data_IF_283597268439
#
_entry.id   IF_283597268439
#
_cell.length_a   1.000
_cell.length_b   1.000
_cell.length_c   1.000
_cell.angle_alpha   90.00
_cell.angle_beta   90.00
_cell.angle_gamma   90.00
#
_symmetry.space_group_name_H-M   'P 1'
#
loop_
_entity.id
_entity.type
_entity.pdbx_description
1 polymer ?
#
# COMPACT_ATOMS: atom_id res chain seq x y z
N UNK A 1 -25.46 -6.15 -14.40
CA UNK A 1 -23.92 -5.51 -14.69
C UNK A 1 -25.02 -4.32 -13.34
N UNK A 2 -23.78 -4.42 -12.45
CA UNK A 2 -24.04 -2.49 -11.85
C UNK A 2 -24.59 -1.16 -12.98
N UNK A 3 -24.37 -0.62 -12.67
CA UNK A 3 -24.69 0.18 -13.86
C UNK A 3 -23.39 1.31 -13.33
N UNK A 4 -23.01 1.38 -14.77
CA UNK A 4 -21.88 2.39 -15.10
C UNK A 4 -22.02 3.53 -14.43
N UNK A 5 -21.07 3.88 -13.23
CA UNK A 5 -20.87 5.39 -13.06
C UNK A 5 -19.18 5.75 -12.88
N UNK A 6 -18.88 6.88 -13.96
CA UNK A 6 -17.58 6.91 -14.31
C UNK A 6 -17.05 7.64 -12.67
N UNK A 7 -17.34 8.04 -11.44
CA UNK A 7 -16.65 8.00 -10.27
C UNK A 7 -16.22 6.22 -9.83
N UNK A 8 -16.79 5.25 -10.56
CA UNK A 8 -15.96 4.09 -9.71
C UNK A 8 -15.35 3.68 -10.70
N UNK A 9 -14.92 4.74 -12.20
CA UNK A 9 -14.00 3.85 -12.76
C UNK A 9 -12.49 4.78 -12.53
N UNK A 10 -13.06 6.47 -12.18
CA UNK A 10 -11.89 6.74 -11.42
C UNK A 10 -11.41 6.08 -10.37
N UNK A 11 -12.23 5.56 -9.14
CA UNK A 11 -11.61 4.92 -7.88
C UNK A 11 -10.77 3.87 -8.31
N UNK A 12 -11.61 3.01 -9.01
CA UNK A 12 -11.05 1.64 -9.39
C UNK A 12 -9.28 2.13 -10.11
N UNK A 13 -9.21 3.03 -11.13
CA UNK A 13 -7.86 3.63 -11.50
C UNK A 13 -7.43 3.71 -10.45
N UNK A 14 -7.68 4.96 -9.35
CA UNK A 14 -6.80 4.64 -8.08
C UNK A 14 -6.28 3.69 -7.50
N UNK A 15 -6.67 2.78 -7.36
CA UNK A 15 -6.56 1.26 -6.69
C UNK A 15 -5.37 0.97 -7.37
N UNK A 16 -5.55 1.08 -8.97
CA UNK A 16 -4.66 -0.17 -9.49
C UNK A 16 -3.65 0.43 -9.01
N UNK A 17 -3.82 2.30 -9.41
CA UNK A 17 -2.16 2.84 -9.55
C UNK A 17 -1.60 2.97 -8.17
N UNK A 18 -2.37 2.82 -6.81
CA UNK A 18 -1.36 2.98 -5.83
C UNK A 18 -0.95 1.07 -5.47
N UNK A 19 -1.96 0.29 -6.35
CA UNK A 19 -1.45 -1.13 -6.30
C UNK A 19 0.12 -0.95 -7.30
N UNK A 20 0.12 -0.45 -8.05
CA UNK A 20 1.53 -0.21 -8.43
C UNK A 20 2.50 0.83 -7.73
N UNK A 21 2.54 1.31 -7.05
CA UNK A 21 3.13 2.18 -6.53
C UNK A 21 4.90 1.56 -6.23
N UNK A 22 5.61 2.64 -5.22
CA UNK A 22 6.24 1.80 -4.66
C UNK A 22 7.95 2.19 -5.27
N UNK A 23 7.85 3.30 -6.58
CA UNK A 23 8.39 3.57 -7.73
C UNK A 23 10.09 4.19 -6.81
N UNK A 24 9.35 4.80 -5.67
CA UNK A 24 10.63 5.73 -4.62
C UNK A 24 11.49 4.76 -3.93
N UNK A 25 11.42 3.57 -3.89
CA UNK A 25 12.66 2.41 -3.89
C UNK A 25 13.51 2.03 -4.43
N UNK A 26 12.89 2.18 -5.47
CA UNK A 26 13.49 2.21 -7.10
C UNK A 26 15.30 2.46 -7.25
N UNK A 27 15.43 3.71 -6.98
CA UNK A 27 17.03 3.85 -6.89
C UNK A 27 17.97 3.16 -6.00
N UNK A 28 17.07 3.09 -4.89
CA UNK A 28 17.88 2.10 -3.95
C UNK A 28 17.58 0.84 -4.47
N UNK A 29 16.85 -0.09 -4.91
CA UNK A 29 17.01 -1.03 -5.08
C UNK A 29 18.08 -1.41 -6.43
N UNK A 30 17.75 -0.40 -7.10
CA UNK A 30 19.11 -0.07 -8.73
C UNK A 30 20.69 0.03 -7.80
N UNK A 31 20.80 0.78 -7.00
CA UNK A 31 21.97 0.68 -5.96
C UNK A 31 22.21 -0.38 -5.72
N UNK A 32 21.86 -1.26 -5.27
CA UNK A 32 22.07 -2.33 -4.47
C UNK A 32 21.77 -3.66 -4.97
N UNK A 33 20.97 -3.64 -6.77
CA UNK A 33 21.42 -4.62 -7.43
C UNK A 33 23.41 -4.75 -7.63
N UNK A 34 23.83 -6.50 -7.94
CA UNK A 34 24.61 -6.31 -8.11
C UNK A 34 25.26 -6.15 -9.60
N UNK A 35 24.13 -6.08 -10.05
CA UNK A 35 24.43 -5.70 -11.69
C UNK A 35 23.72 -4.32 -12.18
N UNK A 36 23.73 -2.96 -12.18
CA UNK A 36 22.63 -1.98 -12.22
C UNK A 36 21.90 -1.73 -13.88
N UNK A 37 22.89 -2.42 -14.37
CA UNK A 37 22.18 -2.32 -15.85
C UNK A 37 21.51 -2.96 -16.47
N UNK A 38 20.72 -4.18 -15.43
CA UNK A 38 20.08 -5.02 -15.63
C UNK A 38 18.47 -4.62 -14.57
N UNK A 39 18.42 -3.26 -14.83
CA UNK A 39 17.16 -2.89 -13.34
C UNK A 39 16.26 -3.05 -14.17
N UNK A 40 16.17 -2.27 -15.35
CA UNK A 40 14.83 -2.34 -16.62
C UNK A 40 14.30 -3.63 -16.32
N UNK A 41 15.16 -4.96 -17.11
CA UNK A 41 14.87 -5.87 -16.85
C UNK A 41 13.85 -6.51 -15.98
N UNK A 42 14.58 -6.09 -14.83
CA UNK A 42 13.65 -6.72 -13.31
C UNK A 42 12.53 -6.03 -13.46
N UNK A 43 12.51 -4.89 -13.03
CA UNK A 43 11.51 -4.28 -13.22
C UNK A 43 10.20 -4.54 -14.08
N UNK A 44 10.73 -4.65 -15.23
CA UNK A 44 9.42 -5.41 -16.16
C UNK A 44 8.98 -6.78 -15.88
N UNK A 45 9.78 -7.35 -15.61
CA UNK A 45 9.61 -8.81 -15.41
C UNK A 45 9.36 -8.72 -13.42
N UNK A 46 8.84 -7.97 -12.47
CA UNK A 46 8.30 -7.94 -11.60
C UNK A 46 7.04 -7.27 -11.67
N UNK A 47 6.81 -6.29 -12.89
CA UNK A 47 5.70 -6.25 -12.80
C UNK A 47 4.64 -6.74 -13.70
N UNK A 48 4.79 -7.38 -14.62
CA UNK A 48 4.76 -8.63 -15.63
C UNK A 48 4.43 -9.92 -14.15
N UNK A 49 4.98 -10.05 -13.67
CA UNK A 49 4.38 -11.37 -12.67
C UNK A 49 3.68 -10.87 -11.52
N UNK A 50 3.59 -9.31 -11.26
CA UNK A 50 2.36 -9.16 -10.51
C UNK A 50 1.42 -8.59 -11.29
N UNK A 51 1.19 -8.22 -12.46
CA UNK A 51 0.02 -8.26 -13.20
C UNK A 51 -0.87 -9.57 -13.59
N UNK A 52 0.21 -10.78 -13.78
CA UNK A 52 -0.28 -12.33 -13.85
C UNK A 52 -0.86 -13.01 -12.45
N UNK A 53 -0.73 -12.07 -11.83
CA UNK A 53 -0.78 -12.92 -9.90
C UNK A 53 -2.12 -12.10 -10.15
N UNK A 54 -2.39 -10.49 -9.91
CA UNK A 54 -3.74 -10.13 -10.36
C UNK A 54 -4.72 -10.33 -10.48
N UNK A 55 -4.46 -10.03 -12.07
CA UNK A 55 -5.31 -10.72 -13.03
C UNK A 55 -6.38 -10.99 -13.10
N UNK A 56 -5.74 -12.82 -12.60
CA UNK A 56 -6.64 -13.75 -12.32
C UNK A 56 -7.18 -13.82 -10.90
N UNK A 57 -6.92 -13.14 -10.23
CA UNK A 57 -7.39 -13.59 -8.54
C UNK A 57 -8.71 -12.23 -8.50
N UNK A 58 -8.84 -11.37 -9.36
CA UNK A 58 -9.63 -10.31 -9.53
C UNK A 58 -10.64 -10.39 -10.68
N UNK A 59 -10.35 -11.52 -11.59
CA UNK A 59 -11.65 -12.16 -12.20
C UNK A 59 -12.14 -13.32 -11.93
N UNK A 60 -11.69 -14.16 -11.33
CA UNK A 60 -12.11 -15.08 -10.47
C UNK A 60 -13.21 -14.84 -8.90
N UNK A 61 -12.35 -13.69 -8.79
CA UNK A 61 -13.40 -13.21 -7.45
C UNK A 61 -14.08 -12.14 -7.92
N UNK A 62 -14.73 -11.49 -8.96
CA UNK A 62 -15.58 -11.17 -9.27
C UNK A 62 -16.77 -12.33 -9.93
N UNK A 63 -16.01 -13.08 -10.48
CA UNK A 63 -17.36 -14.11 -10.80
C UNK A 63 -17.34 -15.29 -9.88
N UNK A 64 -17.28 -15.17 -9.04
CA UNK A 64 -17.68 -15.85 -8.05
C UNK A 64 -18.44 -14.80 -7.12
N UNK A 65 -18.19 -14.08 -6.62
CA UNK A 65 -19.00 -13.11 -5.78
C UNK A 65 -20.10 -11.78 -6.31
N UNK A 66 -20.11 -11.61 -7.82
CA UNK A 66 -20.78 -10.93 -8.18
C UNK A 66 -21.02 -9.37 -7.44
N UNK A 67 -21.96 -9.24 -7.24
CA UNK A 67 -22.63 -8.20 -6.74
C UNK A 67 -22.62 -7.91 -5.18
N UNK A 68 -21.64 -9.20 -4.09
CA UNK A 68 -21.73 -9.37 -2.76
C UNK A 68 -20.50 -9.06 -2.59
N UNK A 69 -19.50 -8.14 -3.36
CA UNK A 69 -17.95 -7.68 -3.20
C UNK A 69 -18.08 -6.81 -2.78
N UNK A 70 -17.85 -6.35 -1.04
CA UNK A 70 -17.51 -5.31 -0.67
C UNK A 70 -16.06 -4.90 -0.70
N UNK A 71 -15.78 -3.47 -0.51
CA UNK A 71 -14.20 -2.97 -0.76
C UNK A 71 -12.93 -3.98 -0.39
N UNK A 72 -13.34 -4.66 0.24
CA UNK A 72 -12.27 -5.82 0.45
C UNK A 72 -12.75 -7.08 -0.10
N UNK A 73 -12.18 -8.33 -0.76
CA UNK A 73 -12.54 -9.34 -1.17
C UNK A 73 -12.85 -10.22 0.22
N UNK A 74 -12.42 -9.98 1.06
CA UNK A 74 -12.15 -10.97 2.48
C UNK A 74 -13.45 -11.06 3.22
N UNK A 75 -13.94 -9.98 3.85
CA UNK A 75 -15.55 -9.85 3.95
C UNK A 75 -16.84 -11.19 2.89
N UNK A 76 -16.21 -10.83 1.93
CA UNK A 76 -16.90 -11.72 0.84
C UNK A 76 -17.01 -13.13 1.02
N UNK A 77 -15.98 -13.54 1.48
CA UNK A 77 -15.67 -15.00 1.36
C UNK A 77 -16.76 -15.73 2.64
N UNK A 78 -17.53 -16.40 1.88
CA UNK A 78 -18.47 -17.39 2.79
C UNK A 78 -17.91 -18.81 3.71
N UNK A 79 -16.80 -19.13 3.30
CA UNK A 79 -15.71 -19.99 4.51
C UNK A 79 -15.37 -19.32 5.17
N UNK A 80 -16.25 -19.56 6.78
CA UNK A 80 -15.65 -19.04 7.67
C UNK A 80 -13.45 -19.08 8.21
N UNK A 81 -13.27 -20.27 8.12
CA UNK A 81 -12.32 -20.37 8.34
C UNK A 81 -11.42 -20.20 7.54
N UNK A 82 -11.33 -19.93 6.31
CA UNK A 82 -10.33 -19.62 5.42
C UNK A 82 -10.51 -17.97 5.03
N UNK A 83 -11.66 -17.72 5.60
CA UNK A 83 -11.30 -15.98 6.16
C UNK A 83 -11.09 -15.70 6.98
N UNK A 84 -11.08 -16.45 8.60
CA UNK A 84 -10.04 -16.06 9.57
C UNK A 84 -8.57 -16.44 9.58
N UNK A 85 -8.38 -17.47 8.46
CA UNK A 85 -7.20 -17.76 8.14
C UNK A 85 -6.20 -16.60 7.81
N UNK A 86 -7.41 -15.73 6.87
CA UNK A 86 -6.83 -14.77 5.66
C UNK A 86 -7.10 -13.74 6.63
N UNK A 87 -7.60 -13.26 7.85
CA UNK A 87 -7.66 -12.29 8.42
C UNK A 87 -6.17 -12.42 9.38
N UNK A 88 -5.96 -13.50 9.80
CA UNK A 88 -4.86 -13.60 10.69
C UNK A 88 -3.40 -13.15 9.85
N UNK A 89 -3.47 -13.82 8.65
CA UNK A 89 -2.40 -13.57 7.77
C UNK A 89 -2.08 -12.07 7.10
N UNK A 90 -3.37 -11.61 6.53
CA UNK A 90 -3.32 -10.06 6.51
C UNK A 90 -3.19 -9.36 8.07
N UNK A 91 -3.49 -9.44 8.93
CA UNK A 91 -2.99 -8.97 10.20
C UNK A 91 -2.05 -9.15 10.56
N UNK A 92 -0.87 -10.31 10.65
CA UNK A 92 0.50 -10.45 10.67
C UNK A 92 0.80 -9.13 9.51
N UNK A 93 0.98 -9.69 8.02
CA UNK A 93 1.11 -8.63 7.49
C UNK A 93 1.41 -7.43 7.44
N UNK A 94 0.34 -7.11 7.71
CA UNK A 94 0.42 -5.19 8.10
C UNK A 94 1.40 -4.86 9.54
N UNK A 95 0.81 -5.69 10.32
CA UNK A 95 1.73 -5.38 11.83
C UNK A 95 3.36 -5.28 10.91
N UNK A 96 3.88 -6.22 10.50
CA UNK A 96 5.17 -6.18 9.66
C UNK A 96 5.30 -5.08 8.72
N UNK A 97 4.45 -4.85 8.20
CA UNK A 97 4.17 -3.77 7.13
C UNK A 97 4.65 -2.49 7.54
N UNK A 98 3.33 -2.05 8.49
CA UNK A 98 3.34 -0.71 9.42
C UNK A 98 4.59 -0.54 10.24
N UNK A 99 5.73 -1.42 10.73
CA UNK A 99 6.78 -1.19 11.18
C UNK A 99 7.97 -1.10 10.37
N UNK A 100 7.96 -1.50 9.03
CA UNK A 100 8.86 -1.25 7.71
C UNK A 100 9.05 0.35 7.07
N UNK A 101 7.64 0.52 7.06
CA UNK A 101 7.07 1.59 6.49
C UNK A 101 6.92 2.78 7.02
N UNK A 102 7.10 2.42 8.57
CA UNK A 102 6.80 4.12 9.57
C UNK A 102 8.43 3.92 9.69
N UNK A 103 9.51 3.39 9.31
CA UNK A 103 10.53 3.54 10.00
C UNK A 103 11.43 4.95 9.13
N UNK A 104 11.49 4.63 7.80
CA UNK A 104 11.82 5.63 7.24
C UNK A 104 10.72 7.28 7.53
N UNK A 105 9.96 6.96 7.71
CA UNK A 105 9.36 8.25 8.31
C UNK A 105 9.40 9.04 9.67
N UNK A 106 9.63 8.05 10.43
CA UNK A 106 10.11 8.51 11.88
C UNK A 106 11.37 9.23 11.42
N UNK A 107 12.32 8.03 10.89
CA UNK A 107 13.76 9.20 10.95
C UNK A 107 13.60 10.40 9.94
N UNK A 108 13.28 10.45 8.65
CA UNK A 108 12.86 11.89 8.46
C UNK A 108 11.91 13.44 9.53
N UNK A 109 11.10 12.51 10.53
CA UNK A 109 10.72 13.73 11.47
C UNK A 109 11.84 13.87 12.58
N UNK A 110 12.34 12.58 12.67
CA UNK A 110 13.38 12.64 14.06
C UNK A 110 14.57 13.54 13.53
N UNK A 111 14.85 13.81 12.14
CA UNK A 111 15.77 14.47 11.71
C UNK A 111 15.43 15.97 11.38
N UNK A 112 14.27 16.32 11.11
CA UNK A 112 13.63 17.87 11.13
C UNK A 112 13.45 18.26 12.79
N UNK A 113 13.61 17.61 13.20
CA UNK A 113 13.46 17.82 14.84
C UNK A 113 14.82 17.67 15.91
N UNK A 114 15.76 17.66 14.55
CA UNK A 114 16.88 17.26 15.59
C UNK A 114 16.92 16.69 16.51
N UNK A 115 16.42 15.17 16.12
CA UNK A 115 16.63 14.51 17.67
C UNK A 115 18.50 13.60 17.68
N UNK A 116 18.46 13.39 18.45
CA UNK A 116 19.61 12.63 18.88
C UNK A 116 19.62 11.55 18.61
N UNK A 117 20.57 10.87 17.92
CA UNK A 117 21.00 9.67 17.52
C UNK A 117 20.55 8.30 18.40
N UNK A 118 20.89 8.98 19.69
CA UNK A 118 20.54 7.96 20.98
C UNK A 118 19.46 7.63 21.44
N UNK A 119 19.29 6.66 21.90
CA UNK A 119 17.79 6.03 23.13
C UNK A 119 17.22 7.11 24.07
N UNK A 120 16.70 8.34 23.71
CA UNK A 120 16.15 9.53 24.41
C UNK A 120 14.70 9.37 24.23
N UNK A 121 14.53 10.28 25.59
CA UNK A 121 13.16 10.01 25.74
C UNK A 121 12.50 10.85 24.50
N UNK A 122 12.92 11.80 24.23
CA UNK A 122 12.12 12.36 22.64
C UNK A 122 12.06 12.07 21.52
N UNK A 123 12.89 10.70 21.40
CA UNK A 123 12.55 9.64 20.32
C UNK A 123 11.69 8.83 20.35
N UNK A 124 11.25 8.57 21.36
CA UNK A 124 10.05 7.69 22.39
C UNK A 124 9.01 8.45 21.67
N UNK A 125 8.68 9.96 22.24
CA UNK A 125 7.88 10.85 22.08
C UNK A 125 7.36 10.67 20.59
N UNK A 126 8.54 11.16 20.05
CA UNK A 126 7.83 11.37 18.19
C UNK A 126 7.52 10.23 17.54
N UNK A 127 8.39 8.94 17.53
CA UNK A 127 7.67 7.33 17.19
C UNK A 127 6.43 7.45 17.38
N UNK A 128 5.96 7.10 19.26
CA UNK A 128 4.81 7.10 19.55
C UNK A 128 3.69 7.98 19.51
N UNK A 129 4.04 9.57 18.79
CA UNK A 129 3.68 10.46 18.00
C UNK A 129 2.87 10.44 16.79
N UNK A 130 3.93 9.53 15.99
CA UNK A 130 3.26 9.56 14.91
C UNK A 130 2.27 8.25 14.61
N UNK A 131 2.66 7.30 15.71
CA UNK A 131 2.08 5.93 15.70
C UNK A 131 0.60 6.65 15.84
N UNK A 132 0.40 7.24 17.14
CA UNK A 132 -0.93 7.09 17.68
C UNK A 132 -1.67 8.31 16.65
N UNK A 133 -1.18 9.00 15.77
CA UNK A 133 -1.45 9.90 14.63
C UNK A 133 -2.01 8.91 13.55
N UNK A 134 -1.19 7.87 13.33
CA UNK A 134 -1.51 7.00 12.19
C UNK A 134 -3.05 5.89 12.80
N UNK A 135 -2.96 5.92 14.12
CA UNK A 135 -4.22 5.11 14.31
C UNK A 135 -5.62 6.27 14.49
N UNK A 136 -5.11 7.21 14.62
CA UNK A 136 -6.49 8.25 14.80
C UNK A 136 -6.77 8.16 13.42
N UNK A 137 -6.28 8.44 12.49
CA UNK A 137 -6.64 8.44 10.85
C UNK A 137 -7.01 6.85 10.99
N UNK A 138 -6.59 6.05 11.22
CA UNK A 138 -7.45 4.76 11.10
C UNK A 138 -8.87 4.72 11.34
N UNK A 139 -8.76 5.02 12.79
CA UNK A 139 -10.16 4.84 13.00
C UNK A 139 -10.78 6.08 12.93
N UNK A 140 -10.31 7.24 12.64
CA UNK A 140 -11.62 8.03 11.83
C UNK A 140 -12.33 7.44 9.98
N UNK A 141 -11.12 6.87 9.60
CA UNK A 141 -11.69 6.81 8.36
C UNK A 141 -11.92 5.60 7.76
N UNK A 142 -12.45 4.69 7.97
CA UNK A 142 -12.77 2.94 8.14
C UNK A 142 -13.34 2.17 6.56
N UNK A 143 -13.24 3.13 6.09
CA UNK A 143 -13.42 2.60 4.42
C UNK A 143 -12.23 2.79 3.56
N UNK A 144 -11.76 1.57 3.54
CA UNK A 144 -10.07 1.59 2.67
C UNK A 144 -10.18 1.46 1.20
N UNK A 145 -11.30 2.07 0.27
CA UNK A 145 -11.31 2.13 -0.95
C UNK A 145 -10.93 3.63 -1.65
N UNK A 146 -11.68 4.72 -0.73
CA UNK A 146 -11.22 6.42 -1.07
C UNK A 146 -9.88 6.58 -0.76
N UNK A 147 -9.47 6.07 0.55
CA UNK A 147 -7.89 6.33 0.74
C UNK A 147 -6.45 5.60 0.38
N UNK A 148 -6.73 4.14 -0.74
CA UNK A 148 -6.35 3.90 -1.50
C UNK A 148 -6.09 4.64 -2.91
N UNK A 149 -7.41 5.20 -3.45
CA UNK A 149 -7.63 5.72 -4.43
C UNK A 149 -6.65 7.31 -4.32
N UNK A 150 -7.38 8.17 -3.17
CA UNK A 150 -6.73 9.08 -3.03
C UNK A 150 -4.91 9.31 -2.69
N UNK A 151 -4.19 8.02 -2.61
CA UNK A 151 -2.77 8.07 -1.90
C UNK A 151 -2.59 7.77 -3.47
N UNK A 152 -2.97 7.05 -4.25
CA UNK A 152 -2.69 6.26 -5.10
C UNK A 152 -2.42 7.32 -6.35
N UNK A 153 -3.28 8.25 -6.42
CA UNK A 153 -3.37 9.21 -7.14
C UNK A 153 -2.89 10.08 -7.14
N UNK A 154 -2.89 10.54 -5.51
CA UNK A 154 -1.79 11.94 -5.56
C UNK A 154 -0.25 11.81 -5.51
N UNK A 155 -0.21 10.18 -4.93
CA UNK A 155 1.64 9.94 -4.72
C UNK A 155 2.07 9.61 -6.14
N UNK A 156 1.24 8.92 -7.06
CA UNK A 156 1.47 8.82 -8.73
C UNK A 156 1.98 10.25 -9.20
N UNK A 157 1.09 11.22 -8.86
CA UNK A 157 0.71 12.66 -9.68
C UNK A 157 2.40 13.45 -9.38
N UNK A 158 2.88 13.50 -7.75
CA UNK A 158 3.49 13.90 -6.90
C UNK A 158 5.04 13.93 -7.58
N UNK A 159 5.11 12.26 -7.90
CA UNK A 159 6.18 11.80 -8.21
C UNK A 159 6.64 12.14 -9.84
N UNK A 160 5.26 12.23 -10.51
CA UNK A 160 5.50 12.53 -11.95
C UNK A 160 6.21 13.69 -12.12
N UNK A 161 5.24 15.16 -11.47
CA UNK A 161 5.66 16.42 -11.11
C UNK A 161 7.91 16.52 -10.48
N UNK A 162 7.80 15.84 -9.91
CA UNK A 162 9.13 15.83 -9.31
C UNK A 162 10.17 15.47 -10.17
N UNK A 163 9.82 14.32 -11.05
CA UNK A 163 10.86 13.99 -12.14
C UNK A 163 11.18 14.90 -13.10
N UNK A 164 10.40 16.22 -13.62
CA UNK A 164 11.04 16.85 -14.31
C UNK A 164 11.91 17.82 -13.85
#
# INVERSE_FOLDING_TARGET
MPPYHPKNFFLALGTLLFSYGGHSAFPTIQHDMKSPAEFTKSVVLAFGIMGLMYGPVCVMGYLTYHDAIRDSIIPSIQTIWIQQACNILITIHCILTLTIVLNPLNQEVEDLFNCPHHFGWQRVLIRSGIMLAVVFVAETIPSFGPLLDLFGSFLTNLMMIFND
#
